data_IF_846863528976
#
_entry.id   IF_846863528976
#
_cell.length_a   1.000
_cell.length_b   1.000
_cell.length_c   1.000
_cell.angle_alpha   90.00
_cell.angle_beta   90.00
_cell.angle_gamma   90.00
#
_symmetry.space_group_name_H-M   'P 1'
#
loop_
_entity.id
_entity.type
_entity.pdbx_description
1 polymer ?
#
# COMPACT_ATOMS: atom_id res chain seq x y z
N UNK A 1 -27.53 13.68 0.68
CA UNK A 1 -26.40 14.02 -0.09
C UNK A 1 -25.64 14.07 0.83
N UNK A 2 -24.03 13.31 0.97
CA UNK A 2 -23.42 13.88 1.62
C UNK A 2 -22.51 14.91 1.61
N UNK A 3 -22.49 16.09 2.56
CA UNK A 3 -21.25 17.32 2.29
C UNK A 3 -19.99 16.73 2.08
N UNK A 4 -19.26 16.54 0.80
CA UNK A 4 -18.05 16.77 0.61
C UNK A 4 -17.22 18.09 0.71
N UNK A 5 -15.83 18.37 0.95
CA UNK A 5 -14.79 19.50 0.68
C UNK A 5 -13.53 18.74 0.10
N UNK A 6 -13.08 19.08 -1.18
CA UNK A 6 -12.81 18.95 -1.70
C UNK A 6 -11.36 19.78 -2.20
N UNK A 7 -9.99 19.27 -1.22
CA UNK A 7 -8.90 20.00 -0.80
C UNK A 7 -7.74 20.06 -2.39
N UNK A 8 -7.81 20.92 -2.57
CA UNK A 8 -7.06 21.43 -4.01
C UNK A 8 -5.68 21.73 -4.20
N UNK A 9 -5.06 22.37 -2.65
CA UNK A 9 -3.64 23.02 -2.60
C UNK A 9 -2.93 22.64 -1.75
N UNK A 10 -1.63 22.90 -1.90
CA UNK A 10 -0.72 21.67 -0.97
C UNK A 10 -0.20 22.84 0.48
N UNK A 11 -0.78 23.69 0.60
CA UNK A 11 -1.09 24.91 1.88
C UNK A 11 -2.38 23.80 2.53
N UNK A 12 -3.32 23.64 2.07
CA UNK A 12 -4.57 23.39 2.85
C UNK A 12 -4.31 22.09 3.21
N UNK A 13 -3.81 21.35 2.09
CA UNK A 13 -3.80 19.94 2.06
C UNK A 13 -2.70 19.81 3.21
N UNK A 14 -1.54 20.15 3.51
CA UNK A 14 -0.49 20.07 5.10
C UNK A 14 -1.12 20.59 6.14
N UNK A 15 -2.47 21.30 5.95
CA UNK A 15 -3.32 21.74 7.22
C UNK A 15 -4.85 20.65 7.60
N UNK A 16 -4.57 20.33 6.43
CA UNK A 16 -5.55 18.71 6.56
C UNK A 16 -4.94 17.54 7.22
N UNK A 17 -4.12 17.69 6.55
CA UNK A 17 -2.89 15.95 6.40
C UNK A 17 -2.05 16.30 7.87
N UNK A 18 -1.41 17.08 8.17
CA UNK A 18 -0.61 17.67 9.22
C UNK A 18 -1.01 18.62 10.46
N UNK A 19 -1.10 19.83 9.96
CA UNK A 19 -2.06 20.51 11.35
C UNK A 19 -2.76 20.16 12.10
N UNK A 20 -4.22 19.47 11.62
CA UNK A 20 -5.37 19.71 12.26
C UNK A 20 -5.48 17.50 11.29
N UNK A 21 -4.38 16.72 11.66
CA UNK A 21 -3.96 15.21 10.83
C UNK A 21 -5.20 14.61 11.90
N UNK A 22 -5.38 15.05 13.29
CA UNK A 22 -6.23 14.00 13.78
C UNK A 22 -7.65 14.58 14.01
N UNK A 23 -8.00 15.27 13.25
CA UNK A 23 -9.39 15.97 13.00
C UNK A 23 -10.14 14.87 11.67
N UNK A 24 -9.02 14.75 10.27
CA UNK A 24 -9.17 14.49 9.61
C UNK A 24 -8.86 12.81 9.34
N UNK A 25 -8.44 12.22 10.70
CA UNK A 25 -7.57 10.76 10.72
C UNK A 25 -8.74 9.76 9.95
N UNK A 26 -9.67 9.95 10.83
CA UNK A 26 -10.80 8.93 10.47
C UNK A 26 -11.39 8.90 9.06
N UNK A 27 -11.71 7.07 8.56
CA UNK A 27 -12.74 7.40 7.51
C UNK A 27 -14.07 7.54 7.07
N UNK A 28 -14.48 7.83 6.38
CA UNK A 28 -16.23 8.09 6.11
C UNK A 28 -16.45 6.30 6.07
N UNK A 29 -17.94 6.25 6.86
CA UNK A 29 -18.87 4.91 6.71
C UNK A 29 -18.99 4.82 5.24
N UNK A 30 -18.40 3.26 4.98
CA UNK A 30 -19.03 2.72 3.24
C UNK A 30 -19.05 1.62 3.65
N UNK A 31 -20.24 0.96 2.97
CA UNK A 31 -20.82 -0.95 2.90
C UNK A 31 -19.47 -0.98 2.64
N UNK A 32 -18.87 -0.75 1.81
CA UNK A 32 -17.61 -1.26 1.25
C UNK A 32 -16.65 -2.10 2.33
N UNK A 33 -16.26 -1.22 3.33
CA UNK A 33 -15.21 -1.20 4.61
C UNK A 33 -15.76 -2.37 5.54
N UNK A 34 -17.68 -1.91 5.54
CA UNK A 34 -18.53 -2.77 6.35
C UNK A 34 -18.13 -4.14 6.00
N UNK A 35 -18.15 -4.80 4.75
CA UNK A 35 -18.43 -5.88 4.30
C UNK A 35 -17.41 -6.89 3.98
N UNK A 36 -16.20 -6.16 3.13
CA UNK A 36 -14.72 -6.55 2.84
C UNK A 36 -12.99 -6.32 3.70
N UNK A 37 -13.88 -5.38 4.87
CA UNK A 37 -12.86 -5.05 5.96
C UNK A 37 -12.88 -5.18 7.33
N UNK A 38 -13.66 -6.33 7.37
CA UNK A 38 -13.78 -6.41 9.04
C UNK A 38 -14.85 -5.42 9.81
N UNK A 39 -16.04 -5.18 8.59
CA UNK A 39 -16.65 -3.66 9.86
C UNK A 39 -15.94 -2.77 9.63
N UNK A 40 -14.63 -2.42 8.92
CA UNK A 40 -14.00 -1.09 8.54
C UNK A 40 -13.21 -1.48 10.20
N UNK A 41 -12.23 -2.35 10.39
CA UNK A 41 -11.21 -2.87 11.33
C UNK A 41 -9.98 -2.91 10.97
N UNK A 42 -9.71 -3.19 9.16
CA UNK A 42 -8.41 -3.39 8.94
C UNK A 42 -7.62 -1.89 9.26
N UNK A 43 -6.58 -1.71 8.88
CA UNK A 43 -5.65 -0.87 9.46
C UNK A 43 -5.25 0.81 8.13
N UNK A 44 -6.13 0.16 7.21
CA UNK A 44 -6.81 1.09 6.11
C UNK A 44 -8.10 1.85 6.05
N UNK A 45 -8.83 1.46 7.07
CA UNK A 45 -10.61 1.64 7.44
C UNK A 45 -10.90 1.90 8.52
N UNK A 46 -9.97 1.41 9.71
CA UNK A 46 -10.69 1.83 10.60
C UNK A 46 -10.56 3.44 11.34
N UNK A 47 -11.41 3.75 12.31
CA UNK A 47 -11.43 5.11 12.22
C UNK A 47 -10.64 5.48 13.22
N UNK A 48 -9.72 6.82 13.75
CA UNK A 48 -8.95 7.34 14.32
C UNK A 48 -9.27 6.88 15.82
N UNK A 49 -8.28 5.86 16.31
CA UNK A 49 -8.36 5.58 17.58
C UNK A 49 -7.25 4.82 18.33
N UNK A 50 -7.31 4.15 19.75
CA UNK A 50 -6.36 3.49 20.35
C UNK A 50 -5.94 2.41 19.30
N UNK A 51 -7.20 1.40 18.85
CA UNK A 51 -6.82 0.03 18.00
C UNK A 51 -6.07 0.68 17.00
N UNK A 52 -6.36 1.52 16.15
CA UNK A 52 -5.68 1.83 14.57
C UNK A 52 -4.43 2.19 14.66
N UNK A 53 -4.43 2.96 16.29
CA UNK A 53 -2.90 3.38 16.55
C UNK A 53 -1.93 2.47 16.96
N UNK A 54 -2.84 1.18 17.61
CA UNK A 54 -1.77 0.48 17.89
C UNK A 54 -1.33 -0.92 16.38
N UNK A 55 -2.50 -0.96 15.76
CA UNK A 55 -2.52 -1.68 14.49
C UNK A 55 -1.61 -0.97 13.28
N UNK A 56 -1.63 0.33 13.12
CA UNK A 56 -0.53 0.91 12.71
C UNK A 56 0.82 1.00 12.88
N UNK A 57 0.98 0.82 14.77
CA UNK A 57 2.31 0.89 14.90
C UNK A 57 3.58 -0.78 14.71
N UNK A 58 2.17 -1.69 14.70
CA UNK A 58 2.58 -3.00 14.46
C UNK A 58 3.15 -3.40 12.63
N UNK A 59 2.06 -2.90 12.14
CA UNK A 59 2.55 -2.56 10.51
C UNK A 59 3.93 -1.60 10.69
N UNK A 60 3.84 -0.55 10.97
CA UNK A 60 5.63 0.37 10.95
C UNK A 60 7.09 -0.31 11.26
N UNK A 61 6.45 -1.20 12.41
CA UNK A 61 7.56 -1.98 13.37
C UNK A 61 7.95 -3.30 12.50
N UNK A 62 6.87 -4.00 12.34
CA UNK A 62 7.44 -5.29 11.67
C UNK A 62 7.28 -5.39 10.10
N UNK A 63 7.12 -4.57 9.76
CA UNK A 63 6.84 -4.80 7.96
C UNK A 63 7.65 -3.86 7.41
N UNK A 64 7.26 -2.43 7.50
CA UNK A 64 7.55 -1.01 7.27
C UNK A 64 8.73 -0.67 7.64
N UNK A 65 9.51 -0.79 8.45
CA UNK A 65 10.51 -0.31 9.24
C UNK A 65 11.83 -0.32 8.53
N UNK A 66 12.72 0.25 8.29
CA UNK A 66 13.95 0.76 7.93
C UNK A 66 14.75 -0.95 7.89
N UNK A 67 14.94 -1.64 8.78
CA UNK A 67 15.48 -3.21 8.84
C UNK A 67 14.31 -4.04 8.08
N UNK A 68 13.21 -4.07 8.24
CA UNK A 68 12.31 -5.17 7.55
C UNK A 68 12.61 -4.79 5.86
N UNK A 69 12.47 -3.35 5.61
CA UNK A 69 12.71 -3.30 4.28
C UNK A 69 14.10 -3.93 3.43
N UNK A 70 14.79 -3.65 4.36
CA UNK A 70 16.22 -4.32 4.14
C UNK A 70 16.39 -5.14 4.11
N UNK A 71 15.72 -6.27 4.99
CA UNK A 71 15.65 -7.34 5.00
C UNK A 71 14.96 -8.58 3.59
N UNK A 72 14.18 -7.70 2.58
CA UNK A 72 13.55 -8.42 1.92
C UNK A 72 14.02 -7.33 0.60
N UNK A 73 15.97 -7.18 0.77
CA UNK A 73 16.24 -6.60 -0.43
C UNK A 73 16.28 -7.69 -1.37
N UNK A 74 16.46 -8.70 -1.40
CA UNK A 74 17.30 -10.04 -1.72
C UNK A 74 15.78 -10.22 -2.91
N UNK A 75 14.70 -10.04 -2.47
CA UNK A 75 13.32 -10.90 -2.72
C UNK A 75 12.93 -9.29 -3.98
N UNK A 76 13.35 -8.27 -3.74
CA UNK A 76 13.48 -7.20 -4.57
C UNK A 76 14.15 -7.50 -5.74
N UNK A 77 15.78 -7.76 -5.35
CA UNK A 77 16.79 -7.58 -6.81
C UNK A 77 16.58 -8.80 -7.68
N UNK A 78 15.77 -10.33 -6.80
CA UNK A 78 15.59 -11.18 -7.64
C UNK A 78 14.58 -10.55 -8.74
N UNK A 79 13.23 -10.57 -7.95
CA UNK A 79 12.24 -10.31 -9.07
C UNK A 79 12.32 -9.10 -10.24
N UNK A 80 13.30 -8.11 -9.84
CA UNK A 80 13.68 -6.75 -10.99
C UNK A 80 14.70 -7.85 -12.17
N UNK A 81 15.25 -8.45 -11.48
CA UNK A 81 16.37 -9.38 -12.52
C UNK A 81 15.38 -10.18 -13.16
N UNK A 82 14.07 -10.41 -13.06
CA UNK A 82 13.71 -11.65 -13.63
C UNK A 82 12.73 -10.50 -14.42
N UNK A 83 12.16 -9.68 -14.28
CA UNK A 83 11.41 -8.58 -15.06
C UNK A 83 12.17 -8.26 -16.19
N UNK A 84 13.66 -8.15 -15.47
CA UNK A 84 14.82 -7.52 -16.57
C UNK A 84 14.93 -8.64 -17.80
N UNK A 85 15.00 -10.08 -17.58
CA UNK A 85 14.85 -10.76 -18.35
C UNK A 85 14.20 -11.22 -18.90
N UNK A 86 12.55 -11.09 -18.48
CA UNK A 86 11.31 -10.97 -19.88
C UNK A 86 11.76 -10.01 -20.60
N UNK A 87 12.15 -8.50 -20.61
CA UNK A 87 12.28 -7.72 -21.07
C UNK A 87 13.21 -8.08 -22.17
N UNK A 88 13.80 -8.40 -21.68
CA UNK A 88 15.06 -8.71 -22.75
C UNK A 88 14.99 -9.61 -23.80
N UNK A 89 14.26 -10.63 -23.07
CA UNK A 89 14.01 -11.87 -24.39
C UNK A 89 12.36 -11.62 -25.37
N UNK A 90 11.66 -10.38 -24.80
CA UNK A 90 11.10 -9.63 -25.59
C UNK A 90 11.65 -9.39 -27.16
N UNK A 91 12.69 -9.02 -26.78
CA UNK A 91 13.59 -8.34 -27.98
C UNK A 91 13.04 -6.73 -28.49
N UNK A 92 12.60 -6.94 -29.89
CA UNK A 92 11.68 -5.32 -30.47
C UNK A 92 10.13 -5.73 -30.45
N UNK A 93 9.60 -6.49 -29.29
CA UNK A 93 7.68 -7.16 -29.49
C UNK A 93 7.37 -5.99 -28.49
N UNK A 94 6.27 -5.65 -29.13
CA UNK A 94 5.78 -4.30 -28.13
C UNK A 94 5.39 -5.54 -27.08
N UNK A 95 5.37 -4.76 -26.04
CA UNK A 95 5.29 -5.32 -24.41
C UNK A 95 4.15 -4.44 -23.55
N UNK A 96 2.79 -4.74 -22.81
CA UNK A 96 2.62 -4.22 -21.69
C UNK A 96 3.19 -4.02 -20.74
N UNK A 97 3.75 -2.58 -20.36
CA UNK A 97 4.71 -2.09 -19.19
C UNK A 97 3.51 -2.15 -17.94
N UNK A 98 2.05 -1.96 -17.88
CA UNK A 98 1.46 -1.85 -16.83
C UNK A 98 1.22 -3.68 -16.29
N UNK A 99 1.30 -4.16 -17.05
CA UNK A 99 0.84 -5.74 -16.60
C UNK A 99 1.87 -6.29 -16.07
N UNK A 100 3.19 -5.61 -16.98
CA UNK A 100 4.71 -6.29 -16.44
C UNK A 100 4.90 -5.78 -14.42
N UNK A 101 4.69 -4.48 -14.43
CA UNK A 101 4.95 -3.67 -13.47
C UNK A 101 4.17 -4.33 -11.98
N UNK A 102 2.87 -4.51 -12.61
CA UNK A 102 1.68 -5.07 -11.98
C UNK A 102 1.93 -6.53 -11.47
N UNK A 103 2.47 -7.05 -12.30
CA UNK A 103 3.31 -8.48 -11.68
C UNK A 103 4.52 -8.39 -10.99
N UNK A 104 5.20 -7.45 -11.07
CA UNK A 104 6.23 -7.21 -9.91
C UNK A 104 6.37 -6.94 -8.57
N UNK A 105 5.32 -6.03 -9.28
CA UNK A 105 4.57 -5.37 -7.48
C UNK A 105 4.26 -6.77 -6.98
N UNK A 106 3.06 -7.09 -7.47
CA UNK A 106 2.38 -8.39 -6.85
C UNK A 106 3.46 -9.34 -5.90
N UNK A 107 4.23 -9.86 -7.14
CA UNK A 107 5.24 -11.07 -6.77
C UNK A 107 6.39 -10.15 -5.44
N UNK A 108 6.80 -9.29 -5.84
CA UNK A 108 7.57 -8.74 -4.66
C UNK A 108 6.32 -9.39 -3.32
N UNK A 109 5.64 -8.31 -3.33
CA UNK A 109 4.39 -8.50 -1.85
C UNK A 109 4.18 -9.60 -1.69
N UNK A 110 3.50 -10.81 -2.67
CA UNK A 110 3.26 -11.99 -2.34
C UNK A 110 4.45 -13.11 -1.51
N UNK A 111 5.95 -12.75 -1.91
CA UNK A 111 6.76 -13.28 -1.53
C UNK A 111 7.45 -12.60 -0.02
N UNK A 112 6.68 -11.36 0.34
CA UNK A 112 7.36 -10.99 1.19
C UNK A 112 6.32 -11.29 3.12
N UNK A 113 4.86 -11.14 2.00
CA UNK A 113 3.56 -11.61 2.86
C UNK A 113 3.43 -12.89 3.26
N UNK A 114 3.51 -13.61 2.33
CA UNK A 114 3.13 -15.37 2.25
C UNK A 114 4.24 -15.85 1.74
N UNK A 115 5.42 -15.71 1.54
CA UNK A 115 6.78 -16.37 1.81
C UNK A 115 6.96 -16.96 0.12
N UNK A 116 6.02 -17.05 -1.02
CA UNK A 116 6.02 -17.38 -2.53
C UNK A 116 5.14 -16.29 -3.15
N UNK A 117 5.58 -16.61 -4.13
CA UNK A 117 4.56 -15.68 -5.06
C UNK A 117 3.75 -17.45 -6.12
N UNK A 118 2.65 -16.70 -6.45
CA UNK A 118 1.79 -17.43 -7.26
C UNK A 118 0.87 -17.54 -8.59
N UNK A 119 2.57 -16.26 -9.27
CA UNK A 119 2.64 -16.01 -10.77
C UNK A 119 4.06 -16.63 -11.57
#
# INVERSE_FOLDING_TARGET
NVPVLVVSSADVAQDVLKTHDRVFASRPQSKIFEKLLYDGRDVASAPYGEYWRQMKSVCVIHLLSNKMVRSFRAVREEEISLMMEKIRESGSSPMNLSKLMSTLTNDVICRVALGRKYG
#
